data_IF_506332960026
#
_entry.id   IF_506332960026
#
_cell.length_a   1.000
_cell.length_b   1.000
_cell.length_c   1.000
_cell.angle_alpha   90.00
_cell.angle_beta   90.00
_cell.angle_gamma   90.00
#
_symmetry.space_group_name_H-M   'P 1'
#
loop_
_entity.id
_entity.type
_entity.pdbx_description
1 polymer ?
#
# COMPACT_ATOMS: atom_id res chain seq x y z
N UNK A 1 3.46 -12.35 -33.11
CA UNK A 1 4.11 -12.94 -31.82
C UNK A 1 2.89 -12.38 -30.59
N UNK A 2 2.48 -13.22 -29.46
CA UNK A 2 1.36 -13.25 -28.95
C UNK A 2 1.94 -12.89 -27.53
N UNK A 3 1.75 -11.04 -26.67
CA UNK A 3 2.45 -10.84 -25.66
C UNK A 3 1.53 -11.24 -24.76
N UNK A 4 2.76 -11.86 -23.55
CA UNK A 4 2.68 -12.75 -22.21
C UNK A 4 1.67 -11.66 -21.61
N UNK A 5 0.86 -11.81 -20.60
CA UNK A 5 0.26 -11.31 -19.47
C UNK A 5 0.90 -9.93 -19.31
N UNK A 6 2.05 -10.51 -18.64
CA UNK A 6 2.80 -9.30 -17.69
C UNK A 6 3.14 -7.83 -18.86
N UNK A 7 3.83 -8.20 -20.27
CA UNK A 7 3.76 -7.69 -21.27
C UNK A 7 2.39 -6.88 -21.08
N UNK A 8 1.41 -7.20 -21.53
CA UNK A 8 -0.05 -6.81 -21.46
C UNK A 8 -0.52 -5.89 -20.66
N UNK A 9 -0.09 -6.29 -19.19
CA UNK A 9 -0.34 -5.24 -17.94
C UNK A 9 0.47 -4.28 -17.98
N UNK A 10 1.73 -4.82 -18.51
CA UNK A 10 3.09 -3.66 -18.25
C UNK A 10 2.52 -2.45 -19.28
N UNK A 11 2.04 -2.68 -20.22
CA UNK A 11 2.24 -1.92 -21.37
C UNK A 11 1.00 -1.07 -21.29
N UNK A 12 -0.38 -1.30 -20.23
CA UNK A 12 -1.51 -0.84 -20.59
C UNK A 12 -1.23 0.03 -18.97
N UNK A 13 -0.82 -0.49 -17.92
CA UNK A 13 -0.34 0.74 -16.80
C UNK A 13 0.52 1.92 -17.01
N UNK A 14 1.60 1.64 -18.08
CA UNK A 14 1.99 2.94 -19.11
C UNK A 14 0.99 3.67 -19.62
N UNK A 15 -0.07 3.43 -20.36
CA UNK A 15 -0.92 4.27 -20.55
C UNK A 15 -1.81 5.28 -19.84
N UNK A 16 -1.55 4.99 -18.05
CA UNK A 16 -2.16 5.93 -17.17
C UNK A 16 -1.20 7.61 -17.33
N UNK A 17 -0.39 7.38 -17.69
CA UNK A 17 0.75 8.66 -17.97
C UNK A 17 1.01 9.42 -19.66
N UNK A 18 -0.15 8.40 -20.43
CA UNK A 18 0.11 8.78 -21.74
C UNK A 18 -0.93 10.03 -21.67
N UNK A 19 -0.69 11.12 -22.43
CA UNK A 19 -1.57 11.78 -22.68
C UNK A 19 -2.84 12.25 -24.22
N UNK A 20 -1.92 11.25 -24.72
CA UNK A 20 -2.64 10.95 -25.63
C UNK A 20 -4.32 10.26 -25.63
N UNK A 21 -4.02 9.27 -24.53
CA UNK A 21 -5.02 8.72 -24.18
C UNK A 21 -6.31 9.65 -23.34
N UNK A 22 -7.74 9.61 -24.04
CA UNK A 22 -8.06 10.84 -22.75
C UNK A 22 -8.44 10.54 -21.22
N UNK A 23 -8.03 11.30 -20.27
CA UNK A 23 -8.75 11.50 -19.00
C UNK A 23 -9.01 10.18 -17.94
N UNK A 24 -10.39 10.39 -18.76
CA UNK A 24 -11.47 9.69 -18.25
C UNK A 24 -10.94 8.00 -18.67
N UNK A 25 -10.61 7.81 -19.68
CA UNK A 25 -9.70 6.33 -20.08
C UNK A 25 -8.36 6.16 -18.46
N UNK A 26 -8.37 7.01 -18.75
CA UNK A 26 -6.83 6.71 -18.10
C UNK A 26 -6.90 6.36 -16.51
N UNK A 27 -8.03 7.65 -15.77
CA UNK A 27 -8.43 7.60 -14.66
C UNK A 27 -9.02 5.99 -13.83
N UNK A 28 -9.90 5.28 -14.99
CA UNK A 28 -10.45 3.93 -14.91
C UNK A 28 -9.41 2.95 -15.14
N UNK A 29 -8.12 2.93 -15.44
CA UNK A 29 -7.11 1.97 -15.37
C UNK A 29 -6.67 1.07 -14.66
N UNK A 30 -6.57 2.16 -12.95
CA UNK A 30 -6.84 0.91 -12.12
C UNK A 30 -8.04 0.19 -11.39
N UNK A 31 -9.18 1.08 -11.91
CA UNK A 31 -9.97 -0.55 -12.00
C UNK A 31 -10.57 -1.58 -13.24
N UNK A 32 -9.88 -1.26 -14.07
CA UNK A 32 -9.62 -2.07 -15.19
C UNK A 32 -8.81 -3.29 -14.27
N UNK A 33 -8.13 -2.91 -13.82
CA UNK A 33 -7.26 -4.20 -13.72
C UNK A 33 -6.94 -4.87 -12.52
N UNK A 34 -8.17 -3.96 -11.54
CA UNK A 34 -8.66 -4.79 -10.48
C UNK A 34 -9.94 -5.78 -10.82
N UNK A 35 -11.04 -5.16 -12.08
CA UNK A 35 -11.59 -6.12 -12.59
C UNK A 35 -10.94 -7.40 -13.20
N UNK A 36 -9.88 -7.30 -14.34
CA UNK A 36 -9.26 -8.25 -14.65
C UNK A 36 -8.84 -9.48 -13.48
N UNK A 37 -8.20 -9.14 -12.24
CA UNK A 37 -7.87 -10.00 -11.20
C UNK A 37 -9.19 -10.31 -10.83
N UNK A 38 -10.24 -9.52 -10.37
CA UNK A 38 -11.50 -9.98 -9.71
C UNK A 38 -11.72 -10.94 -10.93
N UNK A 39 -12.44 -10.80 -11.92
CA UNK A 39 -12.69 -11.74 -13.38
C UNK A 39 -11.86 -13.42 -12.79
N UNK A 40 -10.32 -13.18 -12.68
CA UNK A 40 -9.99 -14.08 -13.03
C UNK A 40 -9.80 -15.09 -11.72
N UNK A 41 -10.31 -14.50 -10.84
CA UNK A 41 -10.49 -15.49 -9.35
C UNK A 41 -12.05 -15.65 -9.41
N UNK A 42 -13.18 -15.23 -10.01
CA UNK A 42 -14.34 -15.77 -10.14
C UNK A 42 -14.27 -16.50 -10.97
N UNK A 43 -13.54 -16.91 -11.90
CA UNK A 43 -13.79 -18.05 -12.67
C UNK A 43 -12.64 -19.10 -11.83
N UNK A 44 -11.65 -18.67 -11.26
CA UNK A 44 -11.15 -19.85 -10.94
C UNK A 44 -11.50 -20.60 -9.09
N UNK A 45 -11.92 -19.58 -8.35
CA UNK A 45 -12.64 -20.28 -7.43
C UNK A 45 -14.20 -20.17 -7.13
N UNK A 46 -15.07 -19.48 -7.80
CA UNK A 46 -16.41 -19.41 -7.99
C UNK A 46 -16.67 -19.96 -8.84
N UNK A 47 -16.12 -20.78 -9.90
CA UNK A 47 -16.68 -21.19 -11.24
C UNK A 47 -18.27 -19.88 -11.65
N UNK A 48 -17.11 -18.86 -11.71
CA UNK A 48 -18.42 -17.94 -12.54
C UNK A 48 -18.04 -16.87 -13.10
N UNK A 49 -19.15 -16.63 -14.30
CA UNK A 49 -17.97 -15.41 -15.10
C UNK A 49 -19.56 -14.40 -15.43
N UNK A 50 -19.32 -13.09 -15.02
CA UNK A 50 -20.43 -11.75 -15.69
C UNK A 50 -20.11 -11.80 -16.83
N UNK A 51 -20.74 -10.46 -17.57
CA UNK A 51 -20.53 -10.25 -19.34
C UNK A 51 -19.43 -9.33 -18.62
N UNK A 52 -18.43 -9.33 -20.43
CA UNK A 52 -16.88 -8.81 -19.52
C UNK A 52 -17.10 -7.06 -20.00
N UNK A 53 -18.20 -7.32 -20.63
CA UNK A 53 -18.83 -5.67 -21.34
C UNK A 53 -19.45 -4.67 -19.98
N UNK A 54 -20.70 -5.67 -19.19
CA UNK A 54 -20.38 -5.41 -17.97
C UNK A 54 -19.89 -5.19 -16.88
N UNK A 55 -18.70 -6.00 -16.94
CA UNK A 55 -17.34 -5.58 -15.65
C UNK A 55 -16.76 -4.48 -16.10
N UNK A 56 -16.72 -4.30 -17.32
CA UNK A 56 -16.11 -2.95 -17.99
C UNK A 56 -16.71 -2.01 -17.70
N UNK A 57 -18.20 -1.99 -17.95
CA UNK A 57 -19.06 -1.01 -18.13
C UNK A 57 -18.84 -0.23 -16.13
N UNK A 58 -18.85 -1.06 -15.21
CA UNK A 58 -18.91 -0.75 -14.17
C UNK A 58 -17.55 -0.29 -13.35
N UNK A 59 -16.36 -1.01 -14.01
CA UNK A 59 -15.24 -0.16 -13.45
C UNK A 59 -14.87 0.82 -13.99
N UNK A 60 -15.44 1.63 -15.39
CA UNK A 60 -15.41 2.79 -15.73
C UNK A 60 -16.09 3.49 -14.56
N UNK A 61 -18.11 3.11 -14.53
CA UNK A 61 -18.55 4.06 -13.73
C UNK A 61 -17.92 4.25 -12.89
N UNK A 62 -17.38 3.29 -11.99
CA UNK A 62 -17.11 3.38 -10.50
C UNK A 62 -15.71 3.95 -10.43
N UNK A 63 -14.93 4.50 -11.68
CA UNK A 63 -13.69 5.66 -11.24
C UNK A 63 -14.41 6.75 -11.51
N UNK A 64 -15.25 6.79 -12.54
CA UNK A 64 -16.00 8.49 -12.64
C UNK A 64 -16.55 8.65 -11.07
N UNK A 65 -17.27 7.77 -10.43
CA UNK A 65 -18.22 8.09 -9.26
C UNK A 65 -16.84 8.72 -8.02
N UNK A 66 -16.05 8.16 -8.02
CA UNK A 66 -15.08 7.95 -6.92
C UNK A 66 -14.38 9.02 -7.33
N UNK A 67 -14.02 9.90 -8.57
CA UNK A 67 -13.51 10.69 -9.04
C UNK A 67 -14.50 12.04 -8.46
N UNK A 68 -15.73 11.81 -8.51
CA UNK A 68 -16.68 13.34 -8.17
C UNK A 68 -16.68 13.05 -6.89
N UNK A 69 -16.60 11.95 -5.96
CA UNK A 69 -16.94 12.05 -4.47
C UNK A 69 -15.70 12.81 -3.67
N UNK A 70 -14.70 12.20 -4.12
CA UNK A 70 -13.23 12.89 -4.20
C UNK A 70 -12.50 14.52 -4.31
N UNK A 71 -13.11 14.82 -5.54
CA UNK A 71 -12.94 16.57 -5.96
C UNK A 71 -13.92 17.06 -5.42
N UNK A 72 -15.16 16.85 -5.00
CA UNK A 72 -16.21 17.32 -4.30
C UNK A 72 -15.76 17.49 -2.66
N UNK A 73 -15.00 16.87 -2.14
CA UNK A 73 -14.53 17.11 -0.49
C UNK A 73 -13.46 18.32 -0.65
N UNK A 74 -13.03 18.45 -2.08
CA UNK A 74 -12.09 19.48 -1.72
C UNK A 74 -13.10 21.55 -1.76
N UNK A 75 -13.90 21.28 -0.51
CA UNK A 75 -14.73 22.30 0.11
C UNK A 75 -12.93 22.95 0.98
N UNK A 76 -13.12 23.93 0.80
CA UNK A 76 -12.25 24.70 2.10
C UNK A 76 -12.27 24.45 3.46
N UNK A 77 -11.79 23.62 4.11
CA UNK A 77 -11.79 22.92 5.59
C UNK A 77 -12.34 24.42 6.03
N UNK A 78 -13.54 24.21 6.65
CA UNK A 78 -14.23 24.94 7.58
C UNK A 78 -13.69 24.41 8.69
N UNK A 79 -12.98 25.33 9.88
CA UNK A 79 -12.34 25.01 11.07
C UNK A 79 -13.86 24.67 11.94
N UNK A 80 -13.75 22.82 12.11
CA UNK A 80 -14.17 21.88 13.16
C UNK A 80 -12.71 21.28 13.55
N UNK A 81 -12.31 21.76 14.80
CA UNK A 81 -12.65 22.17 15.91
C UNK A 81 -12.28 20.74 16.63
N UNK A 82 -10.91 20.40 17.42
CA UNK A 82 -10.50 19.62 17.93
C UNK A 82 -10.63 18.27 17.44
N UNK A 83 -8.58 18.08 17.30
CA UNK A 83 -8.48 16.67 17.34
C UNK A 83 -8.76 15.49 16.39
N UNK A 84 -8.61 16.13 14.97
CA UNK A 84 -7.89 15.19 14.29
C UNK A 84 -6.77 15.86 13.82
N UNK A 85 -5.94 15.23 14.68
CA UNK A 85 -4.77 15.36 14.05
C UNK A 85 -4.92 14.41 12.89
N UNK A 86 -4.51 15.18 11.27
CA UNK A 86 -3.67 14.29 10.26
C UNK A 86 -2.68 13.71 10.32
N UNK A 87 -2.84 12.40 10.97
CA UNK A 87 -1.36 11.61 11.13
C UNK A 87 -0.37 12.02 10.13
N UNK A 88 -0.17 13.24 10.15
CA UNK A 88 0.75 13.91 9.64
C UNK A 88 2.26 12.83 9.74
N UNK A 89 3.01 12.36 8.77
CA UNK A 89 5.09 11.57 9.23
C UNK A 89 5.32 13.12 9.74
N UNK A 90 5.59 12.82 10.97
CA UNK A 90 6.63 14.04 11.75
C UNK A 90 7.83 13.43 11.54
N UNK A 91 9.02 14.13 10.77
CA UNK A 91 10.65 13.90 10.68
C UNK A 91 11.33 13.53 11.91
N UNK A 92 12.33 13.07 12.05
CA UNK A 92 13.20 13.16 13.94
C UNK A 92 13.86 13.96 13.79
N UNK A 93 14.17 14.75 14.86
CA UNK A 93 15.38 15.28 15.02
C UNK A 93 16.50 15.42 13.99
N UNK A 94 17.21 16.63 13.95
CA UNK A 94 18.13 16.58 13.30
C UNK A 94 19.33 16.04 13.93
N UNK A 95 20.47 14.77 13.59
CA UNK A 95 21.07 13.80 13.41
C UNK A 95 20.60 12.51 13.78
N UNK A 96 19.34 12.64 13.90
CA UNK A 96 18.46 10.97 13.92
C UNK A 96 17.89 10.90 12.67
N UNK A 97 17.97 9.59 12.63
CA UNK A 97 17.06 8.93 11.92
C UNK A 97 15.33 8.50 12.06
N UNK A 98 14.62 8.42 11.87
CA UNK A 98 12.96 7.88 12.19
C UNK A 98 12.96 6.33 11.29
N UNK A 99 12.77 4.91 12.40
CA UNK A 99 12.34 4.16 11.31
C UNK A 99 11.15 3.23 11.95
N UNK A 100 10.01 3.10 10.27
CA UNK A 100 8.52 2.87 10.99
C UNK A 100 8.78 1.47 10.82
N UNK A 101 7.91 0.56 11.90
CA UNK A 101 8.24 -0.48 11.72
C UNK A 101 6.49 -1.08 11.46
N UNK A 102 6.21 -2.49 11.75
CA UNK A 102 4.92 -2.88 11.35
C UNK A 102 4.84 -4.42 11.28
N UNK A 103 4.17 -4.98 11.86
CA UNK A 103 4.19 -6.40 11.96
C UNK A 103 2.67 -7.04 11.45
N UNK A 104 2.63 -7.99 10.41
CA UNK A 104 1.30 -8.90 9.79
C UNK A 104 1.63 -9.91 10.93
N UNK A 105 0.49 -9.98 11.43
CA UNK A 105 0.06 -11.10 12.16
C UNK A 105 -1.56 -11.63 12.10
N UNK A 106 -1.79 -13.11 11.37
CA UNK A 106 -3.16 -13.18 10.78
C UNK A 106 -3.52 -14.39 12.10
N UNK A 107 -3.18 -15.13 12.56
CA UNK A 107 -3.25 -16.07 13.81
C UNK A 107 -2.14 -17.04 14.02
N UNK A 108 -2.04 -17.54 14.96
CA UNK A 108 -1.08 -18.24 15.71
C UNK A 108 -0.84 -19.92 15.28
N UNK A 109 -1.58 -20.08 14.00
CA UNK A 109 -0.64 -21.32 13.07
C UNK A 109 0.28 -20.89 11.90
N UNK A 110 0.37 -19.57 11.23
CA UNK A 110 0.61 -18.96 10.38
C UNK A 110 1.89 -18.31 10.71
N UNK A 111 2.80 -17.93 9.76
CA UNK A 111 3.60 -17.09 9.68
C UNK A 111 3.65 -15.83 9.84
N UNK A 112 4.17 -15.00 10.42
CA UNK A 112 3.86 -13.18 10.56
C UNK A 112 4.90 -12.96 10.05
N UNK A 113 4.22 -12.05 9.15
CA UNK A 113 5.26 -10.75 7.91
C UNK A 113 5.39 -9.85 8.89
N UNK A 114 6.96 -9.55 8.94
CA UNK A 114 7.60 -7.96 9.56
C UNK A 114 8.38 -7.32 8.69
N UNK A 115 8.17 -5.52 8.90
CA UNK A 115 8.94 -4.64 7.91
C UNK A 115 9.21 -3.17 8.38
N UNK A 116 10.27 -3.12 8.33
CA UNK A 116 10.63 -1.39 8.84
C UNK A 116 11.26 -0.68 7.41
N UNK A 117 10.77 0.87 7.54
CA UNK A 117 11.72 1.63 6.60
C UNK A 117 12.35 2.59 7.54
N UNK A 118 13.40 2.94 7.02
CA UNK A 118 14.49 4.13 7.89
C UNK A 118 14.22 5.16 6.55
N UNK A 119 14.11 6.34 7.38
CA UNK A 119 13.93 7.74 6.60
C UNK A 119 15.04 8.74 7.38
N UNK A 120 15.30 9.61 7.01
CA UNK A 120 16.29 10.75 7.57
C UNK A 120 15.25 11.67 7.88
N UNK A 121 15.40 13.36 7.68
CA UNK A 121 14.33 14.30 8.34
C UNK A 121 13.53 15.12 7.04
N UNK A 122 14.14 14.58 6.22
CA UNK A 122 13.74 15.31 4.95
C UNK A 122 12.58 14.00 4.17
N UNK A 123 12.37 13.09 5.11
CA UNK A 123 11.60 11.87 4.66
C UNK A 123 12.31 11.09 2.99
N UNK A 124 13.68 11.08 3.08
CA UNK A 124 14.52 10.38 2.04
C UNK A 124 14.83 9.25 2.64
N UNK A 125 14.27 7.79 1.91
CA UNK A 125 14.21 6.59 2.15
C UNK A 125 15.73 6.31 2.14
N UNK A 126 16.21 6.10 3.71
CA UNK A 126 18.04 5.23 3.71
C UNK A 126 17.72 3.70 3.29
N UNK A 127 17.19 2.97 4.10
CA UNK A 127 17.21 1.49 4.41
C UNK A 127 15.75 0.83 4.44
N UNK A 128 15.04 -0.17 4.05
CA UNK A 128 13.94 -0.59 4.34
C UNK A 128 14.63 -2.02 3.95
N UNK A 129 13.38 -3.28 5.16
CA UNK A 129 13.61 -4.15 4.82
C UNK A 129 12.59 -5.65 5.32
N UNK A 130 12.39 -6.37 4.88
CA UNK A 130 11.01 -7.32 5.47
C UNK A 130 11.47 -8.88 5.03
N UNK A 131 10.48 -9.69 5.92
CA UNK A 131 11.22 -10.63 6.32
C UNK A 131 9.76 -11.78 7.01
N UNK A 132 9.57 -12.97 7.11
CA UNK A 132 8.87 -13.63 7.44
C UNK A 132 9.21 -14.15 8.86
N UNK A 133 8.69 -13.81 10.23
CA UNK A 133 9.09 -14.71 11.27
C UNK A 133 7.76 -15.80 11.49
N UNK A 134 8.77 -17.06 12.06
CA UNK A 134 8.14 -17.86 12.33
C UNK A 134 6.77 -17.35 12.97
N UNK A 135 5.92 -18.73 13.34
CA UNK A 135 4.30 -18.75 13.84
C UNK A 135 4.77 -17.90 15.70
N UNK A 136 3.74 -16.78 16.07
CA UNK A 136 3.43 -16.24 16.86
C UNK A 136 2.40 -16.48 17.44
N UNK A 137 1.90 -16.92 18.61
CA UNK A 137 1.11 -17.48 19.69
C UNK A 137 -0.09 -16.10 19.71
N UNK A 138 0.22 -14.97 19.27
CA UNK A 138 -0.19 -13.28 19.61
C UNK A 138 -0.06 -12.20 18.90
N UNK A 139 -0.80 -11.29 18.45
CA UNK A 139 -0.48 -10.28 17.92
C UNK A 139 0.59 -9.51 18.31
N UNK A 140 0.55 -9.45 19.57
CA UNK A 140 1.49 -8.39 20.86
C UNK A 140 2.86 -9.23 20.52
N UNK A 141 3.42 -10.47 20.23
CA UNK A 141 4.00 -11.06 20.72
C UNK A 141 4.89 -11.39 18.90
N UNK A 142 3.86 -11.32 17.99
CA UNK A 142 4.24 -10.79 16.26
C UNK A 142 4.79 -9.55 16.52
N UNK A 143 4.29 -8.31 17.22
CA UNK A 143 4.57 -7.19 17.05
C UNK A 143 6.29 -7.00 17.57
N UNK A 144 6.41 -7.54 19.10
CA UNK A 144 7.54 -7.25 19.77
C UNK A 144 8.75 -8.16 19.06
N UNK A 145 8.31 -8.91 18.32
CA UNK A 145 9.39 -9.78 17.26
C UNK A 145 9.37 -8.78 16.28
N UNK A 146 9.07 -8.06 15.48
CA UNK A 146 9.06 -7.27 14.12
C UNK A 146 10.43 -5.88 15.07
N UNK A 147 9.84 -6.09 16.47
CA UNK A 147 10.98 -4.86 16.84
C UNK A 147 12.28 -5.00 16.95
N UNK A 148 12.27 -6.67 17.75
CA UNK A 148 13.70 -7.05 18.10
C UNK A 148 14.00 -7.15 17.04
N UNK A 149 13.42 -7.79 15.67
CA UNK A 149 14.00 -8.21 14.36
C UNK A 149 14.56 -6.82 13.69
N UNK A 150 13.93 -5.71 13.58
CA UNK A 150 14.23 -4.53 13.77
C UNK A 150 15.75 -3.69 13.95
N UNK A 151 15.51 -3.51 15.71
CA UNK A 151 16.99 -3.15 16.19
C UNK A 151 18.11 -3.63 15.94
N UNK A 152 17.84 -5.28 15.93
CA UNK A 152 19.12 -5.99 15.39
C UNK A 152 19.06 -5.43 14.01
N UNK A 153 18.60 -5.54 12.86
CA UNK A 153 19.05 -4.91 11.85
C UNK A 153 19.48 -3.64 11.88
N UNK A 154 19.00 -2.81 12.37
CA UNK A 154 19.52 -1.63 12.67
C UNK A 154 21.16 -1.29 13.05
N UNK A 155 21.48 -2.24 14.17
CA UNK A 155 22.53 -2.49 14.72
C UNK A 155 23.43 -3.24 13.54
N UNK A 156 23.52 -3.55 12.94
CA UNK A 156 24.03 -4.01 11.74
C UNK A 156 24.29 -3.54 10.81
N UNK A 157 23.17 -2.46 10.70
CA UNK A 157 23.82 -1.20 9.60
C UNK A 157 24.33 -0.01 10.37
N UNK A 158 24.49 -0.06 11.50
CA UNK A 158 25.46 1.34 12.17
C UNK A 158 24.88 1.66 12.40
N UNK A 159 23.13 2.17 12.60
CA UNK A 159 22.76 3.27 13.39
C UNK A 159 23.01 3.16 14.90
N UNK A 160 22.86 4.45 15.01
CA UNK A 160 23.51 4.80 16.44
C UNK A 160 22.21 5.45 17.02
N UNK A 161 21.79 6.58 16.54
CA UNK A 161 20.25 7.37 16.59
C UNK A 161 19.39 6.99 15.79
N UNK A 162 18.30 6.05 16.39
CA UNK A 162 17.08 5.98 15.91
C UNK A 162 15.52 6.23 16.94
N UNK A 163 14.70 6.88 16.18
CA UNK A 163 13.60 6.86 16.81
C UNK A 163 12.67 5.65 15.70
N UNK A 164 12.29 5.15 16.55
CA UNK A 164 11.12 3.99 16.18
C UNK A 164 9.55 4.55 16.38
N UNK A 165 8.86 4.37 14.75
CA UNK A 165 8.28 4.82 14.89
C UNK A 165 7.08 3.32 14.44
N UNK A 166 6.09 2.96 15.18
CA UNK A 166 5.31 1.97 15.86
C UNK A 166 3.42 2.37 15.25
N UNK A 167 2.91 1.44 14.61
CA UNK A 167 1.19 1.79 14.62
C UNK A 167 0.71 0.59 15.07
N UNK A 168 1.21 -0.54 16.34
CA UNK A 168 0.18 -0.68 16.83
C UNK A 168 0.53 -0.78 18.61
#
# INVERSE_FOLDING_TARGET
MQLSLLELLTAYIQKVSDETVPLAQRQAIPWILWTIWKNRNMILYADTQESLIIQIQKAVEEARLWKELNMQQQTPEILHGLNEETKKWDPPLPGYVKCNIHANWRNAKLHSGVAFIVRDQSGIVLHHARDANTFSPNRATAELRCLVWTLQSLKDLGYQDVVIGSDF
#
